data_IF_406757383252
#
_entry.id   IF_406757383252
#
_cell.length_a   1.000
_cell.length_b   1.000
_cell.length_c   1.000
_cell.angle_alpha   90.00
_cell.angle_beta   90.00
_cell.angle_gamma   90.00
#
_symmetry.space_group_name_H-M   'P 1'
#
loop_
_entity.id
_entity.type
_entity.pdbx_description
1 polymer ?
#
# COMPACT_ATOMS: atom_id res chain seq x y z
N UNK A 1 5.85 -14.45 30.67
CA UNK A 1 6.42 -12.81 30.68
C UNK A 1 5.27 -12.48 28.84
N UNK A 2 4.71 -11.58 29.58
CA UNK A 2 4.41 -10.36 28.58
C UNK A 2 5.31 -9.24 28.37
N UNK A 3 4.71 -9.72 26.66
CA UNK A 3 5.61 -8.69 25.80
C UNK A 3 4.60 -7.51 25.52
N UNK A 4 5.08 -6.21 26.39
CA UNK A 4 4.58 -5.41 26.46
C UNK A 4 4.67 -4.80 24.82
N UNK A 5 3.42 -3.73 24.72
CA UNK A 5 3.38 -3.41 23.15
C UNK A 5 4.30 -2.43 23.09
N UNK A 6 5.48 -1.97 22.33
CA UNK A 6 6.71 -1.56 22.76
C UNK A 6 6.25 -0.21 22.14
N UNK A 7 6.75 0.63 23.43
CA UNK A 7 6.48 2.17 24.05
C UNK A 7 7.09 3.25 22.31
N UNK A 8 6.11 3.71 22.10
CA UNK A 8 6.79 4.99 20.93
C UNK A 8 7.81 5.11 20.75
N UNK A 9 9.12 5.12 22.00
CA UNK A 9 10.78 5.21 21.92
C UNK A 9 11.21 3.87 21.50
N UNK A 10 11.21 2.43 21.56
CA UNK A 10 11.47 1.67 21.02
C UNK A 10 11.21 1.32 19.33
N UNK A 11 10.13 1.97 18.77
CA UNK A 11 10.23 2.12 17.16
C UNK A 11 10.61 2.90 16.94
N UNK A 12 10.93 4.03 17.43
CA UNK A 12 11.92 5.27 16.98
C UNK A 12 13.30 4.98 17.10
N UNK A 13 13.84 3.82 17.70
CA UNK A 13 15.72 3.52 18.09
C UNK A 13 15.69 2.11 16.95
N UNK A 14 14.57 1.75 15.83
CA UNK A 14 14.97 1.08 14.71
C UNK A 14 14.85 1.91 13.41
N UNK A 15 14.62 2.57 13.55
CA UNK A 15 15.04 3.46 12.93
C UNK A 15 16.32 4.25 12.45
N UNK A 16 17.30 2.92 11.91
CA UNK A 16 19.20 2.76 11.88
C UNK A 16 19.35 3.44 11.20
N UNK A 17 18.68 3.98 9.98
CA UNK A 17 19.18 4.86 9.12
C UNK A 17 18.42 5.69 7.88
N UNK A 18 18.22 6.60 7.95
CA UNK A 18 17.00 7.38 7.08
C UNK A 18 17.51 7.15 5.49
N UNK A 19 18.90 6.76 5.19
CA UNK A 19 19.02 6.38 4.22
C UNK A 19 18.85 4.95 3.66
N UNK A 20 18.78 4.09 4.72
CA UNK A 20 17.72 2.57 4.58
C UNK A 20 16.60 2.32 3.74
N UNK A 21 16.01 1.81 3.00
CA UNK A 21 14.78 1.67 2.46
C UNK A 21 13.88 0.83 3.01
N UNK A 22 13.08 1.10 3.29
CA UNK A 22 11.90 0.18 4.15
C UNK A 22 11.94 -1.15 3.63
N UNK A 23 11.80 -0.45 1.72
CA UNK A 23 11.54 -1.98 0.89
C UNK A 23 12.39 -1.65 -0.36
N UNK A 24 13.09 -2.31 -0.79
CA UNK A 24 14.14 -2.15 -2.11
C UNK A 24 13.55 -3.74 -2.63
N UNK A 25 13.46 -3.62 -4.21
CA UNK A 25 13.24 -4.61 -5.08
C UNK A 25 14.55 -4.60 -6.25
N UNK A 26 15.34 -5.37 -6.35
CA UNK A 26 16.25 -5.72 -7.31
C UNK A 26 16.07 -6.31 -8.34
N UNK A 27 16.01 -6.11 -9.50
CA UNK A 27 15.69 -6.19 -10.64
C UNK A 27 14.79 -7.87 -10.48
N UNK A 28 13.70 -7.68 -10.44
CA UNK A 28 12.45 -8.25 -9.56
C UNK A 28 11.40 -8.72 -11.28
N UNK A 29 11.39 -10.03 -11.51
CA UNK A 29 10.93 -10.50 -12.50
C UNK A 29 9.94 -11.53 -11.63
N UNK A 30 7.97 -11.14 -12.07
CA UNK A 30 7.34 -11.84 -12.03
C UNK A 30 6.39 -12.79 -12.97
N UNK A 31 6.40 -14.18 -13.39
CA UNK A 31 6.15 -14.97 -14.46
C UNK A 31 4.93 -15.71 -14.07
N UNK A 32 3.75 -15.97 -14.26
CA UNK A 32 2.80 -17.11 -14.14
C UNK A 32 3.17 -17.73 -15.56
N UNK A 33 2.35 -18.75 -15.13
CA UNK A 33 1.76 -19.92 -15.87
C UNK A 33 0.39 -19.74 -15.80
N UNK A 34 0.18 -19.69 -17.54
CA UNK A 34 -1.21 -19.44 -17.82
C UNK A 34 -1.80 -20.45 -18.47
N UNK A 35 -2.91 -20.79 -17.62
CA UNK A 35 -3.88 -21.76 -18.01
C UNK A 35 -4.29 -22.28 -19.65
N UNK A 36 -4.12 -21.04 -20.29
CA UNK A 36 -4.73 -21.43 -21.58
C UNK A 36 -3.36 -21.78 -22.46
N UNK A 37 -3.09 -23.29 -22.84
CA UNK A 37 -2.06 -23.70 -23.80
C UNK A 37 -2.01 -25.04 -23.77
N UNK A 38 -1.42 -25.72 -24.81
CA UNK A 38 -1.21 -26.92 -25.02
C UNK A 38 -0.76 -27.50 -23.84
N UNK A 39 -0.92 -28.97 -23.34
CA UNK A 39 -0.50 -29.37 -22.39
C UNK A 39 1.62 -29.70 -22.56
N UNK A 40 1.59 -29.57 -23.57
CA UNK A 40 3.27 -29.36 -23.62
C UNK A 40 3.95 -28.00 -24.00
N UNK A 41 3.07 -26.68 -24.39
CA UNK A 41 3.89 -25.48 -24.58
C UNK A 41 2.97 -24.45 -23.09
N UNK A 42 3.18 -24.33 -22.04
CA UNK A 42 2.79 -23.75 -21.26
C UNK A 42 2.86 -22.26 -21.46
N UNK A 43 1.76 -21.42 -21.69
CA UNK A 43 2.06 -19.77 -22.26
C UNK A 43 2.62 -18.97 -20.77
N UNK A 44 3.92 -18.19 -20.92
CA UNK A 44 3.88 -17.57 -19.47
C UNK A 44 3.61 -16.12 -19.83
N UNK A 45 3.22 -15.54 -18.56
CA UNK A 45 2.65 -13.91 -18.89
C UNK A 45 3.54 -13.84 -17.73
N UNK A 46 4.86 -12.46 -18.48
CA UNK A 46 5.97 -11.73 -17.63
C UNK A 46 5.27 -11.09 -17.20
N UNK A 47 4.36 -10.75 -15.73
CA UNK A 47 3.84 -9.64 -15.09
C UNK A 47 4.86 -8.52 -14.66
N UNK A 48 6.24 -8.86 -14.05
CA UNK A 48 6.61 -8.19 -13.83
C UNK A 48 8.23 -7.96 -14.64
N UNK A 49 9.22 -7.18 -15.09
CA UNK A 49 9.71 -7.47 -15.76
C UNK A 49 11.22 -6.86 -15.70
N UNK A 50 11.87 -7.33 -14.32
CA UNK A 50 13.45 -6.47 -14.31
C UNK A 50 13.24 -4.99 -13.88
N UNK A 51 12.37 -5.14 -12.57
CA UNK A 51 11.31 -3.80 -11.88
C UNK A 51 12.54 -3.73 -10.80
N UNK A 52 12.97 -1.92 -10.88
CA UNK A 52 13.76 -2.08 -9.45
C UNK A 52 13.02 -0.82 -8.98
N UNK A 53 12.98 -0.44 -7.49
CA UNK A 53 12.25 0.54 -6.85
C UNK A 53 12.73 0.33 -5.42
N UNK A 54 12.88 1.66 -4.44
CA UNK A 54 12.95 1.69 -3.00
C UNK A 54 11.95 2.44 -2.47
N UNK A 55 11.71 2.42 -1.43
CA UNK A 55 10.46 2.62 -0.78
C UNK A 55 11.32 3.25 0.44
N UNK A 56 11.47 4.54 0.58
CA UNK A 56 12.24 5.26 1.69
C UNK A 56 11.76 5.90 2.86
N UNK A 57 11.48 6.05 4.47
CA UNK A 57 11.39 6.08 5.33
C UNK A 57 10.42 7.32 4.87
N UNK A 58 9.28 7.68 5.69
CA UNK A 58 8.46 8.86 5.80
C UNK A 58 8.06 9.13 4.20
N UNK A 59 8.68 8.70 2.73
CA UNK A 59 8.28 9.49 1.79
C UNK A 59 6.79 8.33 1.12
N UNK A 60 6.31 8.77 -0.12
CA UNK A 60 4.91 8.06 -0.91
C UNK A 60 6.02 8.22 -2.44
N UNK A 61 6.25 6.72 -2.29
CA UNK A 61 6.45 6.29 -3.95
C UNK A 61 4.82 6.12 -4.52
N UNK A 62 4.64 6.43 -5.63
CA UNK A 62 3.33 6.79 -6.39
C UNK A 62 3.38 5.86 -7.57
N UNK A 63 2.10 4.71 -7.82
CA UNK A 63 3.09 3.98 -8.90
C UNK A 63 1.69 4.14 -10.31
N UNK A 64 1.94 4.47 -10.71
CA UNK A 64 1.19 4.50 -12.18
C UNK A 64 0.83 3.75 -13.17
N UNK A 65 -0.09 3.71 -14.06
CA UNK A 65 -0.08 2.65 -14.90
C UNK A 65 -1.51 2.16 -15.90
N UNK A 66 -1.40 1.86 -16.93
CA UNK A 66 -2.66 1.26 -17.44
C UNK A 66 -2.94 -0.21 -16.78
N UNK A 67 -4.24 -0.41 -16.41
CA UNK A 67 -5.10 -2.36 -16.05
C UNK A 67 -3.98 -2.60 -16.79
N UNK A 68 -3.59 -3.58 -15.80
CA UNK A 68 -2.68 -5.03 -16.22
C UNK A 68 -1.78 -4.80 -16.03
N UNK A 69 -0.94 -3.76 -16.24
CA UNK A 69 0.74 -3.67 -16.71
C UNK A 69 1.86 -3.80 -15.58
N UNK A 70 0.94 -4.83 -14.11
CA UNK A 70 1.60 -5.29 -13.84
C UNK A 70 1.87 -4.66 -11.96
N UNK A 71 1.48 -3.42 -11.77
CA UNK A 71 1.43 -2.46 -10.48
C UNK A 71 0.67 -3.37 -9.25
N UNK A 72 -0.28 -3.96 -9.13
CA UNK A 72 -0.51 -4.87 -8.13
C UNK A 72 -0.33 -6.38 -8.30
N UNK A 73 0.41 -7.07 -9.18
CA UNK A 73 1.97 -7.82 -8.93
C UNK A 73 2.96 -7.32 -8.01
N UNK A 74 3.56 -6.22 -8.68
CA UNK A 74 4.69 -5.82 -7.60
C UNK A 74 3.93 -4.79 -6.24
N UNK A 75 2.67 -4.94 -6.18
CA UNK A 75 2.42 -4.44 -4.59
C UNK A 75 2.83 -5.94 -4.22
N UNK A 76 1.61 -7.14 -4.62
CA UNK A 76 2.09 -8.09 -3.95
C UNK A 76 3.62 -9.17 -3.52
N UNK A 77 4.35 -8.33 -4.17
CA UNK A 77 5.62 -8.94 -4.16
C UNK A 77 6.45 -8.07 -2.67
N UNK A 78 6.07 -6.62 -3.36
CA UNK A 78 6.38 -5.30 -1.49
C UNK A 78 5.75 -5.98 -0.80
N UNK A 79 4.09 -6.57 -0.60
CA UNK A 79 3.66 -7.16 0.80
C UNK A 79 4.26 -8.87 1.11
N UNK A 80 5.01 -9.07 0.39
CA UNK A 80 5.66 -10.86 0.20
C UNK A 80 4.79 -11.43 0.35
N UNK A 81 3.37 -11.21 -0.60
CA UNK A 81 2.45 -11.91 -1.05
C UNK A 81 2.58 -13.31 -2.02
N UNK A 82 3.20 -12.55 -2.94
CA UNK A 82 3.92 -12.49 -4.34
C UNK A 82 5.64 -13.34 -3.99
N UNK A 83 6.08 -14.36 -4.66
CA UNK A 83 7.41 -14.36 -4.44
C UNK A 83 7.89 -13.89 -5.95
N UNK A 84 9.11 -13.41 -5.90
CA UNK A 84 9.53 -12.88 -7.21
C UNK A 84 10.27 -14.31 -7.99
N UNK A 85 10.45 -14.09 -9.43
CA UNK A 85 10.80 -15.94 -10.24
C UNK A 85 12.45 -15.19 -10.19
N UNK A 86 12.75 -13.95 -9.63
CA UNK A 86 14.05 -13.94 -10.11
C UNK A 86 14.17 -12.41 -9.36
N UNK A 87 15.59 -11.80 -9.39
CA UNK A 87 15.40 -10.70 -8.67
C UNK A 87 15.55 -10.72 -6.83
N UNK A 88 16.17 -9.70 -6.91
CA UNK A 88 15.61 -9.79 -4.79
C UNK A 88 15.02 -8.64 -4.37
N UNK A 89 14.41 -9.10 -3.18
CA UNK A 89 13.99 -8.31 -2.16
C UNK A 89 14.10 -8.31 -0.81
N UNK A 90 14.61 -7.00 -0.52
CA UNK A 90 14.77 -6.50 0.60
C UNK A 90 13.66 -5.86 1.80
N UNK A 91 13.51 -5.92 3.20
CA UNK A 91 13.20 -5.04 3.80
C UNK A 91 14.09 -4.71 4.97
N UNK A 92 14.02 -3.44 5.34
CA UNK A 92 15.26 -2.53 5.86
C UNK A 92 16.37 -3.63 5.89
N UNK A 93 17.21 -3.51 4.51
CA UNK A 93 18.13 -4.19 3.93
C UNK A 93 18.41 -5.68 4.26
N UNK A 94 17.16 -6.21 4.63
CA UNK A 94 17.26 -7.55 4.83
C UNK A 94 17.23 -8.10 3.70
N UNK A 95 17.49 -9.27 3.18
CA UNK A 95 16.95 -9.79 1.69
C UNK A 95 15.45 -11.21 2.56
N UNK A 96 14.89 -10.90 2.01
CA UNK A 96 13.72 -11.62 2.08
C UNK A 96 13.33 -12.80 0.35
N UNK A 97 14.44 -12.31 0.50
CA UNK A 97 13.63 -13.09 -1.56
C UNK A 97 13.45 -14.67 -1.37
N UNK A 98 13.85 -15.56 -0.44
CA UNK A 98 13.00 -16.45 -0.03
C UNK A 98 12.38 -16.72 1.09
N UNK A 99 11.24 -17.04 0.62
CA UNK A 99 9.64 -17.05 1.02
C UNK A 99 10.32 -17.95 2.45
N UNK A 100 10.32 -17.59 3.84
CA UNK A 100 10.39 -18.23 5.23
C UNK A 100 8.93 -17.88 5.81
N UNK A 101 8.58 -18.84 7.26
CA UNK A 101 7.75 -18.38 8.02
C UNK A 101 8.63 -17.49 8.82
N UNK A 102 9.40 -17.37 8.88
CA UNK A 102 10.41 -16.05 9.56
C UNK A 102 10.13 -14.85 8.61
N UNK A 103 10.05 -14.98 7.68
CA UNK A 103 10.57 -13.50 6.25
C UNK A 103 8.76 -13.06 6.72
N UNK A 104 7.52 -13.90 6.45
CA UNK A 104 6.45 -13.86 6.49
C UNK A 104 6.05 -12.88 7.52
N UNK A 105 6.78 -13.63 8.46
CA UNK A 105 6.59 -12.46 10.24
C UNK A 105 7.03 -11.29 10.17
N UNK A 106 8.27 -11.79 9.29
CA UNK A 106 9.11 -9.89 9.62
C UNK A 106 8.61 -8.88 8.41
N UNK A 107 8.20 -9.19 7.76
CA UNK A 107 7.10 -8.59 6.68
C UNK A 107 5.98 -8.38 6.85
N UNK A 108 5.05 -8.71 7.67
CA UNK A 108 3.68 -8.53 7.68
C UNK A 108 3.87 -7.27 9.61
N UNK A 109 4.62 -7.28 10.25
CA UNK A 109 5.46 -6.30 11.17
C UNK A 109 5.81 -5.32 10.62
N UNK A 110 6.06 -5.04 9.62
CA UNK A 110 6.00 -4.25 8.97
C UNK A 110 5.74 -3.80 7.82
N UNK A 111 5.64 -4.07 7.42
CA UNK A 111 4.42 -3.96 5.98
C UNK A 111 3.15 -4.06 6.01
N UNK A 112 1.67 -2.82 5.91
CA UNK A 112 0.95 -3.41 5.96
C UNK A 112 -0.19 -2.93 4.64
N UNK A 113 -1.18 -3.18 4.18
CA UNK A 113 -1.52 -3.04 3.03
C UNK A 113 -3.16 -2.75 2.90
N UNK A 114 -3.45 -1.75 2.29
CA UNK A 114 -4.79 -1.31 2.46
C UNK A 114 -5.07 -1.54 0.55
N UNK A 115 -6.46 -2.38 0.73
CA UNK A 115 -6.93 -3.30 -0.50
C UNK A 115 -7.74 -2.48 -1.33
N UNK A 116 -7.81 -2.72 -2.42
CA UNK A 116 -8.80 -1.65 -3.41
C UNK A 116 -10.17 -1.84 -2.73
N UNK A 117 -11.28 -2.94 -2.44
CA UNK A 117 -12.38 -3.02 -2.36
C UNK A 117 -12.38 -3.40 -0.81
N UNK A 118 -12.98 -2.09 0.11
CA UNK A 118 -12.74 -2.36 1.81
C UNK A 118 -13.97 -3.28 2.14
N UNK A 119 -14.70 -3.64 1.03
CA UNK A 119 -16.29 -4.60 1.01
C UNK A 119 -15.93 -5.69 1.11
N UNK A 120 -14.45 -6.46 0.27
CA UNK A 120 -13.65 -7.50 0.65
C UNK A 120 -12.98 -7.72 1.65
N UNK A 121 -12.12 -6.60 1.76
CA UNK A 121 -10.73 -6.35 2.81
C UNK A 121 -11.55 -6.68 4.24
N UNK A 122 -13.06 -6.28 5.04
CA UNK A 122 -13.07 -6.55 6.15
C UNK A 122 -14.01 -7.51 5.87
N UNK A 123 -13.73 -8.64 7.13
CA UNK A 123 -15.34 -9.62 7.46
C UNK A 123 -16.25 -9.10 8.00
N UNK A 124 -17.31 -9.54 7.33
CA UNK A 124 -18.93 -8.93 7.12
C UNK A 124 -19.42 -9.46 8.44
N UNK A 125 -18.66 -10.06 9.52
CA UNK A 125 -19.10 -11.03 10.59
C UNK A 125 -18.49 -10.46 11.56
N UNK A 126 -17.16 -9.33 11.81
CA UNK A 126 -16.56 -8.88 12.86
C UNK A 126 -17.58 -7.78 13.07
N UNK A 127 -17.35 -7.30 14.38
CA UNK A 127 -17.39 -5.60 14.75
C UNK A 127 -16.33 -4.83 13.74
N UNK A 128 -16.08 -3.96 14.00
CA UNK A 128 -14.87 -2.18 13.76
C UNK A 128 -13.79 -3.21 14.95
N UNK A 129 -15.37 -3.06 16.12
CA UNK A 129 -13.59 -3.41 17.45
C UNK A 129 -12.76 -4.67 17.23
N UNK A 130 -13.62 -5.98 16.60
CA UNK A 130 -12.95 -6.66 16.44
C UNK A 130 -11.95 -7.09 15.56
N UNK A 131 -12.33 -6.67 14.18
CA UNK A 131 -11.58 -5.97 12.94
C UNK A 131 -10.16 -5.35 13.31
N UNK A 132 -10.26 -4.24 14.25
CA UNK A 132 -8.93 -3.47 14.47
C UNK A 132 -8.29 -4.26 15.54
N UNK A 133 -8.47 -4.95 16.52
CA UNK A 133 -7.87 -5.91 17.33
C UNK A 133 -7.86 -7.14 16.83
N UNK A 134 -7.83 -7.69 16.04
CA UNK A 134 -7.64 -9.01 15.45
C UNK A 134 -6.23 -8.97 14.64
N UNK A 135 -5.65 -8.21 14.25
CA UNK A 135 -3.93 -8.13 13.81
C UNK A 135 -3.40 -8.50 15.64
N UNK A 136 -3.80 -7.68 15.89
CA UNK A 136 -2.76 -7.47 17.67
C UNK A 136 -2.95 -9.22 18.00
N UNK A 137 -3.85 -9.63 17.86
CA UNK A 137 -4.82 -11.28 18.85
C UNK A 137 -3.44 -12.61 17.47
N UNK A 138 -3.28 -12.20 16.35
CA UNK A 138 -3.07 -12.97 15.71
C UNK A 138 -1.29 -12.88 16.34
N UNK A 139 -1.09 -11.84 15.87
CA UNK A 139 0.49 -11.24 16.72
C UNK A 139 0.61 -11.71 17.77
N UNK A 140 -0.18 -11.77 18.71
CA UNK A 140 -0.04 -12.00 20.42
C UNK A 140 0.51 -10.71 20.91
N UNK A 141 -0.42 -9.54 20.97
CA UNK A 141 0.52 -8.34 21.18
C UNK A 141 -0.36 -7.82 22.16
N UNK A 142 0.23 -7.51 23.38
CA UNK A 142 -0.62 -6.92 24.23
C UNK A 142 -1.61 -7.71 25.00
N UNK A 143 -2.39 -7.40 25.98
CA UNK A 143 -3.54 -8.01 26.82
C UNK A 143 -4.81 -7.17 26.16
N UNK A 144 -5.77 -7.83 26.66
CA UNK A 144 -6.96 -7.47 25.83
C UNK A 144 -7.40 -5.91 26.06
N UNK A 145 -7.19 -5.79 27.71
CA UNK A 145 -7.21 -4.11 28.17
C UNK A 145 -6.10 -3.04 27.25
N UNK A 146 -5.01 -3.88 26.90
CA UNK A 146 -4.23 -2.96 25.98
C UNK A 146 -4.92 -2.48 24.22
N UNK A 147 -5.35 -3.85 23.83
CA UNK A 147 -5.96 -3.87 22.65
C UNK A 147 -7.37 -2.87 22.67
N UNK A 148 -7.93 -3.04 23.71
CA UNK A 148 -8.88 -2.30 23.31
C UNK A 148 -8.27 -0.73 23.55
N UNK A 149 -7.80 0.13 24.02
CA UNK A 149 -6.75 1.48 24.31
C UNK A 149 -6.58 1.51 22.98
N UNK A 150 -5.75 0.67 21.92
CA UNK A 150 -5.37 1.08 20.69
C UNK A 150 -6.05 0.71 19.98
N UNK A 151 -7.45 0.00 19.82
CA UNK A 151 -8.77 0.32 19.02
C UNK A 151 -9.18 1.64 18.83
N UNK A 152 -9.36 2.10 20.23
CA UNK A 152 -9.73 3.62 20.27
C UNK A 152 -9.11 4.21 19.76
N UNK A 153 -7.54 4.09 19.89
CA UNK A 153 -6.78 5.41 19.09
C UNK A 153 -6.95 5.33 17.62
N UNK A 154 -6.85 3.70 17.53
CA UNK A 154 -7.19 3.75 15.85
C UNK A 154 -8.14 4.39 15.12
N UNK A 155 -9.13 4.49 16.11
CA UNK A 155 -10.65 5.31 15.57
C UNK A 155 -10.11 6.92 15.46
N UNK A 156 -9.75 7.81 16.64
CA UNK A 156 -9.50 8.73 16.91
C UNK A 156 -8.55 8.80 15.34
N UNK A 157 -7.11 8.33 15.08
CA UNK A 157 -6.79 8.63 13.88
C UNK A 157 -7.12 8.06 12.76
N UNK A 158 -8.17 7.78 12.48
CA UNK A 158 -8.78 7.68 10.98
C UNK A 158 -10.19 8.44 11.24
N UNK A 159 -10.65 9.21 11.72
CA UNK A 159 -11.29 10.60 12.76
C UNK A 159 -12.93 9.52 12.49
N UNK A 160 -13.20 8.43 12.87
CA UNK A 160 -14.10 7.77 13.17
C UNK A 160 -14.82 8.02 14.62
N UNK A 161 -16.34 8.07 15.05
CA UNK A 161 -16.61 8.19 16.63
C UNK A 161 -16.27 6.40 17.09
N UNK A 162 -16.46 6.44 18.46
CA UNK A 162 -16.27 5.56 19.50
C UNK A 162 -17.49 4.50 19.57
N UNK A 163 -18.78 5.24 19.01
CA UNK A 163 -19.91 4.43 18.14
C UNK A 163 -19.72 3.54 17.56
N UNK A 164 -19.18 3.61 16.50
CA UNK A 164 -18.73 2.59 15.28
C UNK A 164 -17.60 1.62 15.69
N UNK A 165 -17.34 1.55 17.35
CA UNK A 165 -17.18 0.41 17.75
C UNK A 165 -17.72 -1.39 17.59
N UNK A 166 -18.81 -1.03 17.65
CA UNK A 166 -19.90 -2.04 17.87
C UNK A 166 -20.66 -2.34 16.65
N UNK A 167 -20.50 -1.76 15.63
CA UNK A 167 -20.80 -1.85 13.90
C UNK A 167 -20.40 -2.64 13.51
N UNK A 168 -21.04 -3.52 12.53
CA UNK A 168 -20.70 -3.99 11.13
C UNK A 168 -20.49 -3.36 9.90
N UNK A 169 -19.39 -4.12 9.42
CA UNK A 169 -18.91 -3.57 8.06
C UNK A 169 -20.11 -2.97 7.26
N UNK A 170 -21.36 -4.10 7.16
CA UNK A 170 -22.65 -3.32 6.51
C UNK A 170 -23.28 -2.43 7.11
N UNK A 171 -23.45 -1.87 7.82
CA UNK A 171 -24.13 -1.00 8.87
C UNK A 171 -23.18 0.81 8.38
N UNK A 172 -21.93 0.17 7.70
CA UNK A 172 -21.01 1.10 7.70
C UNK A 172 -21.09 1.85 6.20
N UNK A 173 -20.79 3.26 5.53
CA UNK A 173 -20.76 3.89 4.50
C UNK A 173 -19.46 3.37 4.00
N UNK A 174 -19.63 3.38 2.43
CA UNK A 174 -18.09 3.36 1.90
C UNK A 174 -16.47 3.90 2.41
N UNK A 175 -17.35 5.20 2.68
CA UNK A 175 -15.80 5.95 2.87
C UNK A 175 -15.69 5.40 4.74
N UNK A 176 -16.66 5.58 5.40
CA UNK A 176 -16.40 4.41 6.99
C UNK A 176 -15.88 3.08 6.89
N UNK A 177 -16.04 2.54 6.06
CA UNK A 177 -15.21 0.96 5.52
C UNK A 177 -14.08 1.21 5.09
N UNK A 178 -13.69 2.00 4.16
CA UNK A 178 -12.52 2.85 4.07
C UNK A 178 -11.70 3.35 5.19
N UNK A 179 -12.26 4.06 5.92
CA UNK A 179 -11.59 4.13 7.29
C UNK A 179 -10.93 3.20 8.24
N UNK A 180 -12.17 2.41 8.20
CA UNK A 180 -11.49 0.95 8.87
C UNK A 180 -10.77 0.23 8.59
N UNK A 181 -10.61 0.22 7.07
CA UNK A 181 -9.74 -0.91 6.51
C UNK A 181 -8.19 -0.13 6.55
N UNK A 182 -7.85 1.06 6.77
CA UNK A 182 -7.17 2.37 6.81
C UNK A 182 -6.23 1.64 8.37
N UNK A 183 -7.60 2.05 9.45
CA UNK A 183 -6.96 1.86 10.88
C UNK A 183 -6.70 0.56 11.12
N UNK A 184 -7.33 -0.78 10.23
CA UNK A 184 -6.94 -2.09 10.88
C UNK A 184 -5.10 -1.87 10.27
N UNK A 185 -5.07 -1.60 9.11
CA UNK A 185 -3.42 -1.05 8.49
C UNK A 185 -2.62 -0.74 9.49
N UNK A 186 -3.03 0.13 10.37
CA UNK A 186 -1.95 0.90 11.47
C UNK A 186 -2.01 0.07 12.53
N UNK A 187 -2.70 -0.64 12.82
CA UNK A 187 -2.81 -2.20 13.85
C UNK A 187 -1.74 -2.16 14.72
N UNK A 188 -0.43 -2.25 14.05
CA UNK A 188 0.65 -3.23 14.31
C UNK A 188 2.04 -1.91 13.91
N UNK A 189 1.81 -0.59 13.96
CA UNK A 189 2.22 0.55 14.11
C UNK A 189 3.29 0.13 13.02
N UNK A 190 3.03 -0.45 11.27
CA UNK A 190 4.13 -0.69 10.14
C UNK A 190 4.57 0.50 10.01
N UNK A 191 5.57 0.36 9.22
CA UNK A 191 7.36 1.25 8.83
C UNK A 191 6.70 1.48 7.58
N UNK A 192 5.61 0.91 6.84
CA UNK A 192 4.94 1.08 5.47
C UNK A 192 3.77 0.34 5.19
N UNK A 193 2.66 1.55 4.44
CA UNK A 193 1.43 0.96 3.45
C UNK A 193 1.44 0.88 2.50
N UNK A 194 1.11 -0.09 1.58
CA UNK A 194 0.63 -0.39 0.45
C UNK A 194 -0.67 -0.41 0.08
N UNK A 195 -0.88 0.95 -0.54
CA UNK A 195 -2.12 0.96 -0.69
C UNK A 195 -2.49 1.07 -2.13
N UNK A 196 -3.30 -0.14 -2.63
CA UNK A 196 -3.59 -0.69 -4.11
C UNK A 196 -5.11 -0.26 -4.22
N UNK A 197 -4.81 0.81 -4.92
CA UNK A 197 -6.14 1.29 -5.39
C UNK A 197 -7.40 2.16 -4.40
N UNK A 198 -6.90 2.67 -3.24
CA UNK A 198 -7.33 2.49 -2.10
C UNK A 198 -8.49 3.72 -2.08
N UNK A 199 -8.83 4.29 -3.30
CA UNK A 199 -9.61 5.19 -3.18
C UNK A 199 -10.86 4.88 -4.57
N UNK A 200 -10.95 3.96 -5.33
CA UNK A 200 -11.15 3.42 -6.72
C UNK A 200 -12.52 3.40 -6.48
N UNK A 201 -13.13 2.81 -5.59
CA UNK A 201 -14.94 2.80 -5.01
C UNK A 201 -15.69 3.75 -4.62
N UNK A 202 -14.93 5.02 -4.45
CA UNK A 202 -15.51 5.94 -3.57
C UNK A 202 -15.97 6.76 -4.82
N UNK A 203 -16.75 7.74 -4.42
CA UNK A 203 -17.56 8.74 -5.29
C UNK A 203 -16.34 9.81 -4.70
N UNK A 204 -16.46 11.00 -5.43
CA UNK A 204 -15.34 12.45 -6.05
C UNK A 204 -14.91 12.76 -4.56
N UNK A 205 -16.00 13.23 -3.47
CA UNK A 205 -16.18 14.39 -2.28
C UNK A 205 -15.21 12.67 -1.24
N UNK A 206 -15.87 11.67 -0.76
CA UNK A 206 -15.06 10.99 -0.06
C UNK A 206 -13.43 10.04 -0.18
N UNK A 207 -13.18 10.70 -1.73
CA UNK A 207 -11.66 10.27 -2.15
C UNK A 207 -10.72 11.20 -1.52
N UNK A 208 -11.34 12.72 -1.90
CA UNK A 208 -10.76 14.03 -1.50
C UNK A 208 -10.58 13.55 0.38
N UNK A 209 -11.31 12.90 0.91
CA UNK A 209 -11.41 12.75 2.67
C UNK A 209 -10.20 12.13 2.63
N UNK A 210 -10.12 10.85 2.14
CA UNK A 210 -9.51 9.55 2.38
C UNK A 210 -8.13 9.75 2.14
N UNK A 211 -8.03 10.50 0.79
CA UNK A 211 -6.20 11.58 0.68
C UNK A 211 -5.29 12.51 1.31
N UNK A 212 -6.42 13.02 2.67
CA UNK A 212 -6.46 13.89 2.81
C UNK A 212 -5.92 13.13 4.10
N UNK A 213 -6.18 12.05 4.30
CA UNK A 213 -6.33 11.51 5.82
C UNK A 213 -5.28 10.45 6.01
N UNK A 214 -4.75 10.08 4.20
CA UNK A 214 -3.18 9.32 3.98
C UNK A 214 -2.40 10.66 4.18
N UNK A 215 -2.52 11.67 3.78
CA UNK A 215 -1.61 12.49 3.61
C UNK A 215 -1.05 12.66 5.32
N UNK A 216 -2.27 13.26 5.76
CA UNK A 216 -2.33 13.20 7.21
C UNK A 216 -1.64 12.04 8.23
N UNK A 217 -1.62 11.04 8.14
CA UNK A 217 -1.71 10.32 8.63
C UNK A 217 0.21 9.82 8.26
N UNK A 218 0.11 10.02 7.14
CA UNK A 218 2.18 10.25 6.66
C UNK A 218 2.74 10.89 7.37
N UNK A 219 2.29 12.11 7.75
CA UNK A 219 3.09 13.00 8.36
C UNK A 219 2.93 13.17 9.79
N UNK A 220 1.93 12.46 10.51
CA UNK A 220 1.77 12.24 11.83
C UNK A 220 2.39 11.08 12.46
N UNK A 221 2.58 9.99 11.73
CA UNK A 221 2.97 8.84 11.82
C UNK A 221 4.69 8.69 11.04
N UNK A 222 4.81 9.29 10.55
CA UNK A 222 6.12 9.07 9.45
C UNK A 222 6.06 8.08 8.92
N UNK A 223 5.31 7.88 8.00
CA UNK A 223 4.83 6.26 7.59
C UNK A 223 5.49 6.98 5.77
N UNK A 224 6.06 5.63 5.56
CA UNK A 224 6.27 5.35 4.00
C UNK A 224 5.03 5.17 3.81
N UNK A 225 4.92 4.70 2.28
CA UNK A 225 3.84 4.83 1.60
C UNK A 225 3.92 4.47 -0.03
N UNK A 226 3.53 3.24 -0.46
CA UNK A 226 3.19 2.88 -1.81
C UNK A 226 2.18 3.22 -2.36
N UNK A 227 1.29 4.37 -3.08
CA UNK A 227 0.43 4.30 -3.64
C UNK A 227 0.28 4.46 -5.09
N UNK A 228 -0.84 2.91 -4.71
CA UNK A 228 -1.23 2.76 -6.36
C UNK A 228 -2.60 3.30 -7.22
N UNK A 229 -2.39 3.77 -8.54
CA UNK A 229 -3.54 4.04 -8.93
C UNK A 229 -3.54 4.60 -10.11
N UNK A 230 -4.61 3.91 -10.93
CA UNK A 230 -4.83 4.52 -12.46
C UNK A 230 -5.12 6.02 -12.60
N UNK A 231 -5.29 6.30 -12.05
CA UNK A 231 -5.80 8.39 -11.90
C UNK A 231 -4.60 8.45 -11.48
N UNK A 232 -3.69 9.45 -12.48
CA UNK A 232 -2.18 10.21 -11.94
C UNK A 232 -2.79 11.87 -11.91
N UNK A 233 -3.78 12.29 -11.32
CA UNK A 233 -4.29 13.25 -10.61
C UNK A 233 -4.17 12.88 -9.30
N UNK A 234 -4.67 12.00 -8.98
CA UNK A 234 -5.18 11.92 -7.30
C UNK A 234 -3.43 10.97 -7.07
N UNK A 235 -2.19 10.09 -7.48
CA UNK A 235 -0.89 10.33 -7.24
C UNK A 235 0.12 11.54 -7.02
N UNK A 236 -0.53 12.24 -8.21
CA UNK A 236 -0.17 13.29 -8.56
C UNK A 236 0.05 14.25 -6.71
N UNK A 237 -0.94 14.31 -6.22
CA UNK A 237 -1.29 14.93 -4.91
C UNK A 237 -1.02 14.24 -4.04
N UNK A 238 -0.52 12.66 -4.08
CA UNK A 238 -0.02 12.60 -2.65
C UNK A 238 1.48 12.10 -2.41
N UNK A 239 1.98 11.70 -3.85
CA UNK A 239 3.09 11.09 -3.69
C UNK A 239 4.52 12.09 -3.98
N UNK A 240 5.47 11.85 -3.56
CA UNK A 240 6.85 12.39 -3.26
C UNK A 240 7.56 12.26 -4.64
N UNK A 241 7.45 11.20 -5.20
CA UNK A 241 7.87 10.09 -6.23
C UNK A 241 6.87 9.51 -6.76
N UNK A 242 6.94 9.19 -8.36
CA UNK A 242 6.67 8.60 -9.17
C UNK A 242 7.14 7.51 -10.01
N UNK A 243 6.82 6.08 -10.38
CA UNK A 243 7.22 5.15 -10.94
C UNK A 243 6.05 4.76 -12.16
N UNK A 244 6.13 5.18 -12.71
CA UNK A 244 5.19 4.98 -14.39
C UNK A 244 5.58 3.16 -14.39
N UNK A 245 4.39 2.51 -15.02
CA UNK A 245 5.11 1.55 -15.48
C UNK A 245 4.04 0.95 -16.80
N UNK A 246 4.86 0.33 -17.08
CA UNK A 246 4.01 -0.11 -18.61
C UNK A 246 4.70 -2.06 -19.04
N UNK A 247 3.43 -2.62 -19.39
CA UNK A 247 4.08 -3.78 -19.53
C UNK A 247 4.96 -4.82 -18.62
N UNK A 248 4.90 -4.32 -17.11
CA UNK A 248 5.44 -5.29 -16.46
C UNK A 248 6.61 -4.34 -16.15
N UNK A 249 7.06 -3.61 -16.29
CA UNK A 249 8.38 -2.47 -16.75
C UNK A 249 7.99 -1.02 -15.90
N UNK A 250 9.13 -0.88 -15.41
CA UNK A 250 8.99 0.62 -14.61
C UNK A 250 9.88 1.59 -15.73
N UNK A 251 9.36 2.51 -17.06
CA UNK A 251 9.61 2.99 -18.23
C UNK A 251 10.18 4.43 -17.60
N UNK A 252 9.62 5.23 -16.61
CA UNK A 252 9.86 6.16 -15.90
C UNK A 252 10.04 6.58 -14.85
N UNK A 253 10.96 6.79 -13.99
CA UNK A 253 10.38 7.08 -12.27
C UNK A 253 11.32 8.70 -12.00
N UNK A 254 10.66 9.05 -11.31
CA UNK A 254 11.26 10.51 -11.07
C UNK A 254 10.13 11.16 -9.62
N UNK A 255 11.04 11.96 -9.17
CA UNK A 255 10.27 13.31 -8.40
C UNK A 255 8.81 13.64 -9.39
N UNK A 256 7.95 13.82 -8.27
CA UNK A 256 6.44 13.90 -8.85
C UNK A 256 6.10 14.74 -9.66
N UNK A 257 6.36 16.24 -9.13
CA UNK A 257 6.30 17.56 -9.93
C UNK A 257 7.50 17.72 -11.12
N UNK A 258 8.47 17.12 -11.23
CA UNK A 258 9.34 16.99 -12.27
C UNK A 258 8.62 15.63 -13.61
N UNK A 259 8.62 14.89 -12.34
CA UNK A 259 7.96 13.93 -14.45
C UNK A 259 6.69 14.59 -14.51
N UNK A 260 5.98 14.81 -14.06
CA UNK A 260 4.35 14.85 -14.78
C UNK A 260 4.13 16.49 -15.23
N UNK A 261 5.48 17.82 -14.95
CA UNK A 261 5.33 18.72 -16.15
C UNK A 261 6.90 18.04 -17.08
N UNK A 262 7.57 17.65 -16.42
CA UNK A 262 8.67 17.20 -18.05
C UNK A 262 8.59 15.80 -18.00
N UNK A 263 7.63 14.66 -18.33
CA UNK A 263 7.81 13.62 -18.95
C UNK A 263 8.79 13.12 -19.87
N UNK A 264 9.60 12.47 -19.76
CA UNK A 264 10.79 11.95 -20.93
C UNK A 264 10.12 10.33 -22.11
N UNK A 265 9.60 9.94 -21.24
CA UNK A 265 9.18 8.65 -21.79
C UNK A 265 8.00 8.75 -22.90
N UNK A 266 8.08 8.40 -23.69
CA UNK A 266 6.76 8.69 -24.69
C UNK A 266 5.40 8.33 -24.07
N UNK A 267 5.22 7.08 -23.47
CA UNK A 267 4.44 6.49 -23.33
C UNK A 267 3.69 7.19 -21.72
N UNK A 268 4.37 7.73 -20.57
CA UNK A 268 3.93 8.93 -19.59
C UNK A 268 3.72 9.89 -20.12
N UNK A 269 3.99 10.87 -21.25
CA UNK A 269 3.53 11.79 -22.08
C UNK A 269 1.87 11.06 -22.60
N UNK A 270 2.21 10.07 -23.02
CA UNK A 270 0.47 9.24 -23.66
C UNK A 270 -0.50 9.01 -22.15
N UNK A 271 -0.13 9.00 -20.99
CA UNK A 271 -0.80 8.53 -19.97
C UNK A 271 -1.31 9.80 -20.00
N UNK A 272 -0.58 10.78 -19.54
CA UNK A 272 -0.75 12.39 -18.68
C UNK A 272 -2.26 13.04 -19.90
N UNK A 273 -1.58 12.55 -21.20
CA UNK A 273 -2.51 13.56 -22.45
C UNK A 273 -3.52 12.79 -22.46
N UNK A 274 -3.79 11.52 -21.91
CA UNK A 274 -5.34 10.97 -21.70
C UNK A 274 -5.70 11.45 -20.29
N UNK A 275 -5.08 12.08 -19.48
CA UNK A 275 -5.78 12.45 -17.92
C UNK A 275 -6.85 13.29 -18.40
N UNK A 276 -8.24 13.70 -17.99
CA UNK A 276 -8.98 14.81 -17.68
C UNK A 276 -8.14 15.88 -17.02
N UNK A 277 -7.74 17.00 -18.24
CA UNK A 277 -6.81 18.29 -17.07
C UNK A 277 -7.79 18.89 -16.26
N UNK A 278 -7.71 19.02 -15.14
CA UNK A 278 -8.59 19.86 -14.36
C UNK A 278 -8.08 21.49 -14.80
N UNK A 279 -7.05 21.73 -15.13
CA UNK A 279 -6.04 22.86 -14.85
C UNK A 279 -6.47 23.68 -16.59
N UNK A 280 -6.94 22.41 -17.83
CA UNK A 280 -7.27 23.32 -19.31
C UNK A 280 -8.52 22.56 -19.69
N UNK A 281 -10.30 23.06 -19.01
CA UNK A 281 -11.30 22.62 -19.94
C UNK A 281 -10.53 22.62 -21.38
N UNK A 282 -10.88 21.84 -22.03
CA UNK A 282 -11.07 21.82 -23.50
C UNK A 282 -12.06 22.72 -24.34
N UNK A 283 -11.32 23.49 -24.74
CA UNK A 283 -12.74 24.60 -25.34
C UNK A 283 -12.58 24.10 -26.49
N UNK A 284 -13.65 23.51 -26.62
CA UNK A 284 -14.25 22.90 -28.45
C UNK A 284 -14.41 24.18 -28.75
#
# INVERSE_FOLDING_TARGET
>A
MSEAIPAETDVQSLISDPDTPIIELKNVEVTFKARTGSLFRPNHVHAVQGVNMKIMPGKVLGIVGESGCGKSTTANVMCGLQVATKGKVFFMGKDVTKRSAAHRRHIGSVVSVVFQDPATALNPRMTVQDQLADPLRVHKIGTEGTRDKRVRELLGLVGLPLSALNALPGQLSGGQRQRVAIARALSLHPKAIIADEPTSALDVSVRAQILNLLSDLKKELGLAMVFISHDIQTVRYISDRIAVMNAGKVVEEGDADTLLNHPSDPYTRKLLGAAPSLLHPQLD
#
